data_IF_620963570710
#
_entry.id   IF_620963570710
#
_cell.length_a   1.000
_cell.length_b   1.000
_cell.length_c   1.000
_cell.angle_alpha   90.00
_cell.angle_beta   90.00
_cell.angle_gamma   90.00
#
_symmetry.space_group_name_H-M   'P 1'
#
loop_
_entity.id
_entity.type
_entity.pdbx_description
1 polymer ?
#
# COMPACT_ATOMS: atom_id res chain seq x y z
N UNK A 1 -3.72 -14.02 -9.47
CA UNK A 1 -3.12 -13.42 -8.63
C UNK A 1 -3.24 -11.83 -9.40
N UNK A 2 -3.90 -10.21 -8.79
CA UNK A 2 -3.42 -9.52 -9.31
C UNK A 2 -2.48 -8.39 -8.27
N UNK A 3 -1.34 -8.34 -8.79
CA UNK A 3 -0.41 -7.62 -8.11
C UNK A 3 -0.46 -5.82 -8.73
N UNK A 4 -0.49 -5.07 -7.12
CA UNK A 4 -0.72 -3.33 -7.71
C UNK A 4 0.81 -3.09 -7.05
N UNK A 5 1.01 -2.31 -7.43
CA UNK A 5 2.55 -1.76 -7.14
C UNK A 5 2.15 -0.27 -6.95
N UNK A 6 2.70 0.49 -5.71
CA UNK A 6 2.89 1.99 -6.28
C UNK A 6 4.08 2.55 -5.10
N UNK A 7 4.36 3.49 -5.81
CA UNK A 7 5.36 4.27 -5.48
C UNK A 7 5.16 5.53 -5.03
N UNK A 8 5.05 6.12 -3.66
CA UNK A 8 4.81 7.20 -3.37
C UNK A 8 5.89 8.05 -2.70
N UNK A 9 5.57 9.19 -3.24
CA UNK A 9 6.52 10.31 -2.70
C UNK A 9 6.52 11.16 -1.80
N UNK A 10 7.49 11.23 -0.96
CA UNK A 10 7.13 12.65 -0.02
C UNK A 10 8.34 13.98 -0.31
N UNK A 11 8.16 14.78 0.27
CA UNK A 11 9.04 16.37 -0.16
C UNK A 11 10.14 16.22 1.13
N UNK A 12 9.84 15.67 1.80
CA UNK A 12 10.58 15.34 3.11
C UNK A 12 10.72 13.87 3.84
N UNK A 13 11.93 13.60 5.16
CA UNK A 13 11.93 12.58 5.47
C UNK A 13 10.50 12.42 6.86
N UNK A 14 10.73 13.55 7.34
CA UNK A 14 9.57 13.86 8.35
C UNK A 14 8.13 13.53 7.79
N UNK A 15 8.10 13.96 7.07
CA UNK A 15 6.54 13.77 6.08
C UNK A 15 6.19 12.36 5.71
N UNK A 16 7.36 11.66 5.36
CA UNK A 16 7.24 9.96 4.96
C UNK A 16 7.12 9.45 6.36
N UNK A 17 7.93 9.66 7.85
CA UNK A 17 7.99 9.03 8.90
C UNK A 17 6.28 9.05 9.05
N UNK A 18 5.93 10.70 8.92
CA UNK A 18 4.60 10.79 9.79
C UNK A 18 3.51 10.28 8.59
N UNK A 19 3.37 9.55 8.05
CA UNK A 19 2.69 8.82 6.87
C UNK A 19 2.27 7.69 7.65
N UNK A 20 3.81 6.80 8.02
CA UNK A 20 3.94 5.70 8.37
C UNK A 20 3.33 5.68 9.53
N UNK A 21 3.47 6.67 10.82
CA UNK A 21 2.83 6.52 12.13
C UNK A 21 1.30 6.50 11.78
N UNK A 22 0.77 7.04 10.93
CA UNK A 22 -0.58 7.56 10.76
C UNK A 22 -1.03 6.02 10.45
N UNK A 23 -0.51 5.99 9.29
CA UNK A 23 -1.19 4.34 8.93
C UNK A 23 -0.94 3.02 9.93
N UNK A 24 0.34 2.82 10.99
CA UNK A 24 0.07 2.31 12.17
C UNK A 24 -1.38 2.24 12.84
N UNK A 25 -1.54 3.85 13.26
CA UNK A 25 -2.59 3.85 13.85
C UNK A 25 -4.08 3.65 13.80
N UNK A 26 -4.12 3.36 12.56
CA UNK A 26 -5.40 2.87 12.07
C UNK A 26 -5.11 1.61 11.10
N UNK A 27 -4.43 0.90 10.68
CA UNK A 27 -4.24 0.02 9.97
C UNK A 27 -5.33 -1.26 10.98
N UNK A 28 -5.17 -2.03 12.16
CA UNK A 28 -5.74 -2.36 12.91
C UNK A 28 -7.44 -2.42 12.55
N UNK A 29 -7.77 -1.26 12.26
CA UNK A 29 -9.21 -1.12 11.81
C UNK A 29 -9.82 -1.68 10.80
N UNK A 30 -8.73 -1.64 9.67
CA UNK A 30 -9.96 -1.61 8.57
C UNK A 30 -8.83 -3.09 7.68
N UNK A 31 -7.90 -3.59 8.37
CA UNK A 31 -7.16 -4.64 7.80
C UNK A 31 -7.76 -6.28 7.72
N UNK A 32 -8.62 -5.91 8.67
CA UNK A 32 -9.52 -7.69 8.65
C UNK A 32 -10.71 -7.08 7.11
N UNK A 33 -11.20 -5.76 6.99
CA UNK A 33 -12.44 -5.68 5.70
C UNK A 33 -11.75 -5.83 5.01
N UNK A 34 -10.35 -5.52 4.33
CA UNK A 34 -9.58 -5.73 3.10
C UNK A 34 -9.45 -7.60 3.36
N UNK A 35 -9.31 -8.31 4.04
CA UNK A 35 -9.05 -9.82 4.11
C UNK A 35 -10.26 -10.23 3.29
N UNK A 36 -10.99 -9.95 4.29
CA UNK A 36 -12.90 -10.51 3.86
C UNK A 36 -13.29 -10.06 2.19
N UNK A 37 -12.39 -9.03 1.81
CA UNK A 37 -12.73 -8.84 0.88
C UNK A 37 -11.55 -9.27 -0.71
N UNK A 38 -10.54 -9.62 -0.07
CA UNK A 38 -9.95 -10.88 -1.05
C UNK A 38 -8.46 -9.91 -0.96
N UNK A 39 -7.94 -9.24 -0.49
CA UNK A 39 -6.60 -9.13 0.11
C UNK A 39 -5.66 -10.07 0.62
N UNK A 40 -5.06 -10.57 -0.32
CA UNK A 40 -3.93 -11.60 0.19
C UNK A 40 -2.81 -11.45 0.82
N UNK A 41 -2.06 -9.92 0.51
CA UNK A 41 -0.93 -9.78 0.99
C UNK A 41 -0.66 -8.39 1.07
N UNK A 42 -0.48 -7.36 1.91
CA UNK A 42 0.21 -5.74 1.83
C UNK A 42 0.91 -6.10 2.55
N UNK A 43 2.56 -5.32 2.03
CA UNK A 43 3.81 -5.36 1.99
C UNK A 43 4.01 -3.25 2.13
N UNK A 44 4.60 -2.68 2.81
CA UNK A 44 5.44 -1.40 2.59
C UNK A 44 6.64 -1.76 2.82
N UNK A 45 7.34 -0.96 1.92
CA UNK A 45 8.95 -0.76 2.25
C UNK A 45 9.65 0.03 1.83
N UNK A 46 10.73 0.75 2.78
CA UNK A 46 11.33 1.78 2.35
C UNK A 46 12.41 1.87 0.87
N UNK A 47 12.31 3.10 0.13
CA UNK A 47 13.28 2.54 -0.80
C UNK A 47 13.93 3.18 -0.43
N UNK A 48 15.90 3.10 -0.32
CA UNK A 48 16.62 3.37 0.50
C UNK A 48 17.68 3.70 -0.71
N UNK A 49 17.55 3.19 -1.93
CA UNK A 49 18.28 3.17 -3.19
C UNK A 49 18.20 4.47 -4.18
N UNK A 50 17.48 5.34 -3.88
CA UNK A 50 17.15 6.79 -4.79
C UNK A 50 17.87 7.73 -3.62
N UNK A 51 19.19 8.50 -4.28
CA UNK A 51 19.32 9.76 -3.23
C UNK A 51 18.56 10.72 -3.44
N UNK A 52 18.70 11.10 -2.09
CA UNK A 52 17.07 12.86 -2.51
C UNK A 52 15.83 12.32 -2.51
N UNK A 53 15.60 11.08 -2.48
CA UNK A 53 13.92 10.66 -2.38
C UNK A 53 13.98 10.50 -1.16
N UNK A 54 12.10 10.27 -1.16
CA UNK A 54 11.70 10.22 0.46
C UNK A 54 10.00 9.48 -0.08
N UNK A 55 10.93 7.89 -0.37
CA UNK A 55 9.90 7.18 -0.88
C UNK A 55 9.37 6.28 -0.31
N UNK A 56 8.24 5.33 -0.33
CA UNK A 56 7.69 4.58 0.02
C UNK A 56 6.54 3.75 -1.14
N UNK A 57 7.22 2.06 -0.70
CA UNK A 57 6.73 1.09 -1.95
C UNK A 57 5.85 0.18 -1.30
N UNK A 58 4.82 0.11 -2.18
CA UNK A 58 3.59 -0.24 -1.52
C UNK A 58 3.56 -1.62 -2.64
N UNK A 59 3.07 -2.53 -1.96
CA UNK A 59 2.88 -4.12 -2.80
C UNK A 59 1.36 -4.24 -2.01
N UNK A 60 0.64 -4.45 -3.46
CA UNK A 60 -0.78 -5.11 -3.04
C UNK A 60 -1.21 -6.34 -3.72
N UNK A 61 -1.23 -7.19 -2.75
CA UNK A 61 -1.40 -8.55 -3.31
C UNK A 61 -2.64 -9.00 -3.63
N UNK A 62 -4.01 -9.02 -4.74
CA UNK A 62 -4.88 -9.29 -4.60
C UNK A 62 -5.29 -10.83 -4.95
N UNK A 63 -6.40 -11.36 -4.68
CA UNK A 63 -6.75 -12.55 -4.96
C UNK A 63 -6.90 -12.67 -6.77
N UNK A 64 -8.25 -11.62 -6.99
CA UNK A 64 -7.93 -11.66 -8.08
C UNK A 64 -8.70 -10.02 -8.79
N UNK A 65 -9.14 -9.54 -10.14
CA UNK A 65 -9.35 -8.58 -10.23
C UNK A 65 -10.54 -7.96 -9.16
N UNK A 66 -11.68 -8.86 -9.44
CA UNK A 66 -12.91 -8.48 -8.55
C UNK A 66 -12.64 -7.97 -7.07
N UNK A 67 -11.71 -8.77 -6.29
CA UNK A 67 -11.48 -8.55 -5.21
C UNK A 67 -10.27 -7.29 -4.87
N UNK A 68 -9.26 -6.54 -5.66
CA UNK A 68 -8.91 -5.10 -6.06
C UNK A 68 -9.80 -4.43 -6.09
N UNK A 69 -10.88 -4.51 -7.16
CA UNK A 69 -12.70 -3.50 -7.08
C UNK A 69 -13.03 -3.28 -5.69
N UNK A 70 -13.17 -4.64 -5.06
CA UNK A 70 -14.08 -4.61 -3.80
C UNK A 70 -13.33 -3.88 -2.43
N UNK A 71 -11.86 -3.88 -2.92
CA UNK A 71 -11.16 -3.24 -1.81
C UNK A 71 -10.97 -1.72 -2.05
N UNK A 72 -11.61 -1.10 -3.04
CA UNK A 72 -10.90 0.13 -3.80
C UNK A 72 -12.05 0.86 -2.63
N UNK A 73 -13.44 0.64 -2.54
CA UNK A 73 -14.22 1.52 -1.26
C UNK A 73 -13.60 1.70 0.14
N UNK A 74 -12.82 0.37 0.46
CA UNK A 74 -12.01 0.29 2.09
C UNK A 74 -11.12 1.46 1.80
N UNK A 75 -10.13 1.12 0.57
CA UNK A 75 -9.06 2.46 0.84
C UNK A 75 -9.51 3.52 1.02
N UNK A 76 -10.56 4.12 0.54
CA UNK A 76 -11.14 5.48 0.42
C UNK A 76 -11.68 5.50 1.48
N UNK A 77 -11.88 4.55 2.11
CA UNK A 77 -12.52 5.23 3.72
C UNK A 77 -11.21 5.13 4.35
N UNK A 78 -10.09 4.34 4.24
CA UNK A 78 -8.82 4.61 5.12
C UNK A 78 -8.52 6.13 4.83
N UNK A 79 -8.50 6.60 3.55
CA UNK A 79 -8.06 7.96 3.17
C UNK A 79 -8.72 8.69 4.07
N UNK A 80 -10.04 8.77 4.04
CA UNK A 80 -10.81 9.47 4.89
C UNK A 80 -10.52 9.67 6.23
N UNK A 81 -9.81 8.50 7.09
CA UNK A 81 -9.29 9.00 8.15
C UNK A 81 -8.79 9.97 8.62
N UNK A 82 -7.47 10.07 7.50
CA UNK A 82 -6.37 10.73 7.34
C UNK A 82 -6.95 12.07 7.20
N UNK A 83 -7.47 12.74 8.27
CA UNK A 83 -8.16 14.53 8.23
C UNK A 83 -6.96 15.56 7.41
N UNK A 84 -6.04 15.02 7.76
CA UNK A 84 -4.93 15.98 7.77
C UNK A 84 -3.97 15.28 6.43
N UNK A 85 -4.10 15.65 5.32
CA UNK A 85 -3.18 14.61 4.36
C UNK A 85 -1.99 15.03 4.17
N UNK A 86 -0.69 14.58 4.38
CA UNK A 86 0.45 15.18 4.26
C UNK A 86 0.49 14.49 2.82
N UNK A 87 1.39 16.14 2.07
CA UNK A 87 1.06 15.96 0.30
C UNK A 87 2.12 14.81 -0.28
N UNK A 88 1.47 14.24 -1.20
CA UNK A 88 2.73 13.19 -1.93
C UNK A 88 1.90 13.15 -3.06
N UNK A 89 2.97 12.74 -3.85
CA UNK A 89 2.75 11.82 -5.34
C UNK A 89 3.04 10.65 -4.82
N UNK A 90 1.61 9.71 -5.96
CA UNK A 90 1.65 8.50 -6.19
C UNK A 90 1.29 7.32 -7.16
N UNK A 91 2.27 6.97 -7.42
CA UNK A 91 2.36 6.03 -8.58
C UNK A 91 1.89 4.58 -8.70
N UNK A 92 0.78 4.29 -9.33
CA UNK A 92 0.65 3.06 -9.13
C UNK A 92 0.53 2.06 -10.74
N UNK A 93 1.11 1.07 -10.48
CA UNK A 93 1.43 0.12 -12.00
C UNK A 93 0.21 -1.34 -11.43
N UNK A 94 -0.38 -1.54 -12.11
CA UNK A 94 -0.92 -2.99 -11.91
C UNK A 94 -0.95 -4.11 -12.56
N UNK A 95 -0.65 -5.41 -12.43
CA UNK A 95 0.17 -6.03 -13.23
C UNK A 95 -0.86 -7.66 -12.55
N UNK A 96 -0.46 -8.91 -13.55
CA UNK A 96 -0.96 -10.36 -13.05
C UNK A 96 0.02 -11.34 -13.19
N UNK A 97 -0.42 -11.81 -11.91
CA UNK A 97 0.71 -12.47 -11.17
C UNK A 97 1.24 -13.61 -12.22
N UNK A 98 2.85 -13.81 -12.95
CA UNK A 98 2.95 -14.44 -14.06
C UNK A 98 3.87 -16.03 -13.82
N UNK A 99 5.05 -15.39 -12.34
CA UNK A 99 5.32 -16.90 -11.77
C UNK A 99 5.64 -16.10 -10.65
N UNK A 100 5.82 -17.46 -9.55
CA UNK A 100 6.46 -17.45 -7.96
C UNK A 100 7.03 -18.73 -7.84
N UNK A 101 8.31 -17.81 -7.12
CA UNK A 101 8.94 -18.89 -6.35
C UNK A 101 8.88 -18.72 -4.42
N UNK A 102 8.56 -19.82 -3.96
CA UNK A 102 8.91 -19.22 -2.79
C UNK A 102 9.76 -20.42 -2.11
N UNK A 103 10.61 -19.81 -1.43
CA UNK A 103 11.32 -20.52 -0.32
C UNK A 103 10.96 -21.39 0.27
N UNK A 104 11.52 -22.92 0.68
CA UNK A 104 11.09 -23.61 1.92
C UNK A 104 11.79 -23.57 3.24
N UNK A 105 12.37 -22.65 3.24
CA UNK A 105 13.50 -22.58 4.50
C UNK A 105 12.59 -21.28 5.09
#
# INVERSE_FOLDING_TARGET
>A
MLVNITIQSFKSENELELSLLKWDSVKDKFMPRLDRNGLKRYSITRIWNKKDQFQLGHIFEYKNEQAMKDCLPIWRDIEQEFKDKIPNIAVGYRGILLDQYESKS
#
